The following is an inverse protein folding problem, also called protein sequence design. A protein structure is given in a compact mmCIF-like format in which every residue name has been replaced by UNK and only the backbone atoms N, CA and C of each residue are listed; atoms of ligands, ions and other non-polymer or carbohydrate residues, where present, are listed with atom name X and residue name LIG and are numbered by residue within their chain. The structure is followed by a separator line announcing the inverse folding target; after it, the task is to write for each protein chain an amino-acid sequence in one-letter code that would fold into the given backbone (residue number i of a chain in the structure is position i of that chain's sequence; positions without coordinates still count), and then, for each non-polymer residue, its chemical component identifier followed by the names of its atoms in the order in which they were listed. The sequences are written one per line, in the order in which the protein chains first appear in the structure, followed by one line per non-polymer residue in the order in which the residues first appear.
data_IF_156593416759
#
_entry.id   IF_156593416759
#
_cell.length_a   1.000
_cell.length_b   1.000
_cell.length_c   1.000
_cell.angle_alpha   90.00
_cell.angle_beta   90.00
_cell.angle_gamma   90.00
#
_symmetry.space_group_name_H-M   'P 1'
#
loop_
_entity.id
_entity.type
_entity.pdbx_description
1 polymer ?
#
# COMPACT_ATOMS: atom_id res chain seq x y z
N UNK A 1 12.14 2.56 -1.27
CA UNK A 1 12.08 1.12 -1.13
C UNK A 1 11.54 0.10 -2.71
N UNK A 2 12.02 -1.02 -2.77
CA UNK A 2 11.46 -1.82 -3.92
C UNK A 2 10.90 -2.74 -3.27
N UNK A 3 9.64 -2.75 -2.75
CA UNK A 3 8.25 -3.51 -2.59
C UNK A 3 7.67 -4.64 -3.43
N UNK A 4 7.97 -5.54 -3.70
CA UNK A 4 7.76 -6.72 -4.26
C UNK A 4 6.08 -7.09 -3.97
N UNK A 5 5.03 -6.72 -4.63
CA UNK A 5 3.73 -7.05 -4.89
C UNK A 5 3.02 -8.66 -4.48
N UNK A 6 2.78 -9.14 -3.38
CA UNK A 6 2.58 -10.47 -3.55
C UNK A 6 0.68 -10.70 -3.53
N UNK A 7 0.22 -11.42 -4.32
CA UNK A 7 -1.39 -11.03 -4.75
C UNK A 7 -1.55 -12.71 -4.99
N UNK A 8 -0.73 -13.62 -4.70
CA UNK A 8 -0.90 -15.18 -5.00
C UNK A 8 -2.38 -15.50 -4.28
N UNK A 9 -3.15 -16.74 -5.30
CA UNK A 9 -4.21 -17.46 -4.29
C UNK A 9 -4.38 -17.87 -3.34
N UNK A 10 -2.89 -18.35 -2.71
CA UNK A 10 -2.19 -19.19 -1.14
C UNK A 10 -0.94 -19.09 -0.98
N UNK A 11 -0.87 -19.69 0.09
CA UNK A 11 0.47 -19.03 0.95
C UNK A 11 1.66 -20.07 0.69
N UNK A 12 1.44 -21.22 -0.36
CA UNK A 12 2.48 -21.73 -1.00
C UNK A 12 3.13 -21.12 -2.32
N UNK A 13 2.13 -20.76 -2.98
CA UNK A 13 2.39 -20.21 -3.93
C UNK A 13 3.26 -18.58 -3.62
N UNK A 14 2.73 -17.51 -2.64
CA UNK A 14 3.03 -16.61 -2.13
C UNK A 14 4.57 -16.86 -1.39
N UNK A 15 4.54 -18.14 -0.97
CA UNK A 15 6.08 -17.92 -0.16
C UNK A 15 7.25 -18.13 -1.63
N UNK A 16 6.56 -18.82 -3.01
CA UNK A 16 7.49 -19.03 -3.82
C UNK A 16 7.66 -17.94 -4.37
N UNK A 17 7.20 -16.45 -4.91
CA UNK A 17 6.68 -15.71 -5.25
C UNK A 17 7.78 -15.00 -4.61
N UNK A 18 7.65 -14.64 -3.55
CA UNK A 18 8.51 -14.42 -2.30
C UNK A 18 10.30 -14.89 -2.62
N UNK A 19 10.55 -15.80 -2.37
CA UNK A 19 11.43 -16.67 -2.67
C UNK A 19 12.46 -16.00 -4.11
N UNK A 20 11.50 -15.83 -4.93
CA UNK A 20 12.06 -15.36 -6.53
C UNK A 20 12.59 -14.15 -6.38
N UNK A 21 11.56 -12.96 -5.91
CA UNK A 21 11.55 -11.87 -5.81
C UNK A 21 12.88 -11.37 -4.80
N UNK A 22 12.54 -12.12 -3.84
CA UNK A 22 14.37 -11.78 -2.94
C UNK A 22 15.43 -12.02 -3.62
N UNK A 23 15.44 -12.79 -4.82
CA UNK A 23 16.51 -12.91 -5.35
C UNK A 23 16.98 -12.16 -7.24
N UNK A 24 15.70 -11.35 -6.81
CA UNK A 24 15.27 -10.25 -7.92
C UNK A 24 15.95 -9.40 -6.88
N UNK A 25 15.91 -8.89 -6.02
CA UNK A 25 16.44 -7.41 -5.12
C UNK A 25 15.76 -6.98 -4.51
N UNK A 26 14.00 -7.68 -4.07
CA UNK A 26 13.24 -6.85 -3.59
C UNK A 26 13.69 -6.43 -1.86
N UNK A 27 13.25 -5.17 -1.49
CA UNK A 27 13.93 -4.96 -0.06
C UNK A 27 12.35 -5.18 0.85
N UNK A 28 11.52 -5.06 0.05
CA UNK A 28 10.14 -5.09 0.60
C UNK A 28 8.88 -6.08 0.29
N UNK A 29 7.89 -6.48 1.16
CA UNK A 29 6.92 -7.27 0.24
C UNK A 29 5.70 -6.82 1.18
N UNK A 30 4.81 -6.57 -0.16
CA UNK A 30 3.19 -6.27 0.34
C UNK A 30 2.25 -7.27 0.15
N UNK A 31 1.96 -7.60 0.83
CA UNK A 31 0.93 -9.09 0.31
C UNK A 31 -0.59 -8.16 0.85
N UNK A 32 -1.28 -8.52 -0.26
CA UNK A 32 -2.70 -8.64 -0.19
C UNK A 32 -3.15 -10.04 0.16
N UNK A 33 -3.57 -10.02 1.59
CA UNK A 33 -4.28 -11.15 2.67
C UNK A 33 -5.43 -11.04 1.81
N UNK A 34 -6.33 -10.39 1.45
CA UNK A 34 -7.85 -10.93 1.11
C UNK A 34 -7.57 -11.82 -0.18
N UNK A 35 -6.13 -12.05 -0.99
CA UNK A 35 -6.71 -12.84 -2.20
C UNK A 35 -6.37 -14.15 -1.40
N UNK A 36 -5.63 -14.36 0.02
CA UNK A 36 -5.25 -15.65 0.04
C UNK A 36 -7.06 -16.52 0.62
N UNK A 37 -7.10 -17.85 0.65
CA UNK A 37 -8.20 -18.33 0.93
C UNK A 37 -7.83 -18.50 2.32
N UNK A 38 -9.36 -18.99 3.29
CA UNK A 38 -9.26 -19.21 4.77
C UNK A 38 -8.81 -19.63 5.77
N UNK A 39 -8.44 -20.74 4.79
CA UNK A 39 -7.63 -21.97 5.48
C UNK A 39 -6.15 -21.33 5.67
N UNK A 40 -5.94 -20.72 4.64
CA UNK A 40 -4.16 -20.06 4.80
C UNK A 40 -4.02 -18.89 5.57
N UNK A 41 -4.89 -18.21 5.97
CA UNK A 41 -5.15 -16.64 7.36
C UNK A 41 -5.06 -16.98 8.63
N UNK A 42 -4.38 -18.32 8.89
CA UNK A 42 -4.61 -18.59 10.30
C UNK A 42 -3.09 -18.29 10.84
N UNK A 43 -2.67 -17.69 11.88
CA UNK A 43 -1.48 -17.38 12.84
C UNK A 43 -0.70 -18.26 11.91
N UNK A 44 -0.40 -20.05 11.95
CA UNK A 44 0.32 -20.74 11.23
C UNK A 44 0.62 -20.58 9.95
N UNK A 45 -0.70 -20.35 8.74
CA UNK A 45 -0.09 -19.90 7.80
C UNK A 45 0.44 -18.74 7.34
N UNK A 46 0.16 -17.70 8.35
CA UNK A 46 0.90 -16.14 8.20
C UNK A 46 2.40 -16.61 8.66
N UNK A 47 2.54 -17.13 9.82
CA UNK A 47 3.86 -17.02 10.53
C UNK A 47 4.65 -17.74 9.30
N UNK A 48 4.33 -18.97 8.61
CA UNK A 48 4.84 -19.14 7.16
C UNK A 48 5.35 -18.23 5.94
N UNK A 49 4.39 -17.51 5.85
CA UNK A 49 4.70 -16.22 4.71
C UNK A 49 5.53 -15.24 5.17
N UNK A 50 5.66 -15.15 7.16
CA UNK A 50 6.53 -13.79 7.14
C UNK A 50 7.62 -14.11 7.12
N UNK A 51 7.93 -15.52 7.66
CA UNK A 51 9.31 -16.59 7.98
C UNK A 51 9.71 -16.23 6.40
N UNK A 52 9.02 -16.48 5.26
CA UNK A 52 9.33 -16.37 4.09
C UNK A 52 10.07 -15.13 3.12
N UNK A 53 10.07 -13.99 4.12
CA UNK A 53 10.02 -12.71 3.50
C UNK A 53 12.10 -12.58 4.17
N UNK A 54 12.46 -13.40 4.94
CA UNK A 54 14.32 -13.40 5.42
C UNK A 54 14.19 -12.11 6.33
N UNK A 55 12.78 -11.66 6.74
CA UNK A 55 13.46 -10.70 8.37
C UNK A 55 13.21 -9.18 7.06
N UNK A 56 12.68 -9.01 6.23
CA UNK A 56 12.65 -8.01 5.42
C UNK A 56 11.09 -7.41 5.49
N UNK A 57 11.06 -6.37 5.47
CA UNK A 57 9.78 -5.30 5.86
C UNK A 57 8.00 -5.99 5.32
N UNK A 58 7.21 -6.42 6.30
CA UNK A 58 6.01 -6.82 5.57
C UNK A 58 4.91 -5.97 5.44
N UNK A 59 4.59 -5.33 4.65
CA UNK A 59 3.42 -4.51 4.46
C UNK A 59 2.47 -5.29 4.40
N UNK A 60 1.27 -5.08 4.80
CA UNK A 60 -0.25 -5.87 4.49
C UNK A 60 -0.99 -5.08 4.31
N UNK A 61 -1.82 -5.72 3.36
CA UNK A 61 -3.51 -5.18 2.90
C UNK A 61 -4.81 -6.31 3.15
N UNK A 62 -5.39 -6.39 3.73
CA UNK A 62 -6.66 -6.85 3.85
C UNK A 62 -7.56 -6.04 3.87
N UNK A 63 -8.54 -6.48 2.82
CA UNK A 63 -9.65 -5.70 2.46
C UNK A 63 -10.87 -6.39 2.10
N UNK A 64 -12.10 -5.54 2.49
CA UNK A 64 -13.28 -6.43 2.06
C UNK A 64 -13.91 -6.47 1.18
N UNK A 65 -13.67 -7.13 -0.15
CA UNK A 65 -14.39 -7.28 -1.69
C UNK A 65 -14.55 -8.82 -2.02
N UNK A 66 -15.07 -8.57 -3.09
CA UNK A 66 -15.34 -10.38 -3.71
C UNK A 66 -15.01 -11.24 -3.33
N UNK A 67 -13.59 -11.30 -2.69
CA UNK A 67 -12.82 -12.57 -2.29
C UNK A 67 -12.69 -12.66 -0.73
N UNK A 68 -13.21 -11.64 -0.22
CA UNK A 68 -13.15 -11.68 1.34
C UNK A 68 -14.89 -12.43 2.07
N UNK A 69 -14.24 -13.07 2.64
CA UNK A 69 -15.10 -14.07 3.55
C UNK A 69 -17.04 -13.65 3.44
N UNK A 70 -17.97 -14.15 3.02
CA UNK A 70 -19.40 -13.74 3.66
C UNK A 70 -19.56 -13.08 5.01
N UNK A 71 -19.97 -12.13 4.93
CA UNK A 71 -20.53 -11.56 6.46
C UNK A 71 -19.68 -10.97 7.06
N UNK A 72 -18.36 -11.08 6.81
CA UNK A 72 -17.05 -10.22 7.32
C UNK A 72 -17.45 -9.00 7.42
N UNK A 73 -17.13 -8.39 9.04
CA UNK A 73 -17.52 -6.72 9.01
C UNK A 73 -16.07 -6.15 9.03
N UNK A 74 -15.99 -4.95 9.47
CA UNK A 74 -14.72 -4.09 9.82
C UNK A 74 -14.19 -4.04 11.19
N UNK A 75 -15.15 -4.77 12.16
CA UNK A 75 -14.70 -5.11 13.01
C UNK A 75 -14.15 -6.27 13.21
N UNK A 76 -14.70 -7.24 12.59
CA UNK A 76 -13.80 -8.79 12.10
C UNK A 76 -12.26 -8.54 11.24
N UNK A 77 -12.85 -7.22 10.77
CA UNK A 77 -11.32 -6.67 10.08
C UNK A 77 -10.07 -6.17 10.55
N UNK A 78 -10.62 -5.27 11.71
CA UNK A 78 -9.61 -4.70 12.86
C UNK A 78 -9.24 -5.85 13.94
N UNK A 79 -9.86 -6.63 14.08
CA UNK A 79 -8.92 -7.94 14.94
C UNK A 79 -8.08 -8.53 14.00
N UNK A 80 -8.46 -9.15 12.46
CA UNK A 80 -7.88 -9.37 12.03
C UNK A 80 -6.14 -8.77 11.74
N UNK A 81 -6.32 -7.52 11.33
CA UNK A 81 -5.34 -7.19 11.25
C UNK A 81 -4.17 -6.51 13.02
N UNK A 82 -5.25 -6.79 13.92
CA UNK A 82 -4.40 -6.40 15.33
C UNK A 82 -3.91 -7.88 15.25
N UNK A 83 -4.13 -9.40 15.18
CA UNK A 83 -3.61 -10.36 14.74
C UNK A 83 -2.17 -10.52 14.13
N UNK A 84 -2.38 -9.85 12.91
CA UNK A 84 -1.08 -9.69 12.02
C UNK A 84 -0.02 -9.19 12.97
N UNK A 85 -0.47 -8.04 12.95
CA UNK A 85 0.54 -6.88 14.04
C UNK A 85 1.57 -7.68 15.11
N UNK A 86 0.26 -8.77 15.92
CA UNK A 86 1.03 -9.64 17.30
C UNK A 86 1.58 -10.52 16.49
N UNK A 87 1.65 -10.81 14.72
CA UNK A 87 2.89 -11.69 14.36
C UNK A 87 4.14 -11.46 13.76
N UNK A 88 3.92 -9.54 13.92
CA UNK A 88 5.33 -8.83 13.41
C UNK A 88 5.19 -8.47 12.33
N UNK A 89 4.19 -8.18 11.53
CA UNK A 89 3.80 -7.73 10.11
C UNK A 89 4.39 -6.24 10.76
N UNK A 90 5.46 -5.41 9.86
CA UNK A 90 5.94 -4.26 10.23
C UNK A 90 4.67 -2.92 9.37
N UNK A 91 3.70 -2.79 8.68
CA UNK A 91 3.67 -1.98 8.55
C UNK A 91 1.35 -2.66 7.91
N UNK A 92 0.57 -1.93 8.43
CA UNK A 92 -0.64 -2.70 8.28
C UNK A 92 -1.27 -1.57 7.74
N UNK A 93 -2.14 -2.12 6.51
CA UNK A 93 -3.36 -1.21 5.23
C UNK A 93 -4.37 -0.81 6.52
N UNK A 94 -5.02 0.51 6.83
CA UNK A 94 -5.91 0.37 7.15
C UNK A 94 -7.07 1.79 6.13
N UNK A 95 -8.32 1.09 5.82
CA UNK A 95 -8.79 2.16 4.56
C UNK A 95 -9.40 3.10 5.50
N UNK A 96 -9.02 4.47 4.64
CA UNK A 96 -9.84 5.82 5.02
C UNK A 96 -11.52 5.94 5.46
N UNK A 97 -12.17 5.24 4.67
CA UNK A 97 -13.58 4.56 4.80
C UNK A 97 -13.80 3.69 6.02
N UNK A 98 -13.05 2.78 6.44
CA UNK A 98 -13.30 2.03 7.68
C UNK A 98 -14.08 2.02 8.70
N UNK A 99 -15.14 1.43 8.97
CA UNK A 99 -16.09 1.75 9.69
C UNK A 99 -17.67 2.56 9.31
N UNK A 100 -17.03 3.30 8.10
CA UNK A 100 -18.39 3.80 7.19
C UNK A 100 -17.86 3.85 6.00
N UNK A 101 -18.27 2.67 4.99
CA UNK A 101 -18.03 2.82 3.81
C UNK A 101 -18.72 4.10 2.93
N UNK A 102 -17.55 4.60 1.31
CA UNK A 102 -18.00 5.75 1.18
C UNK A 102 -17.79 5.71 -0.12
N UNK A 103 -18.29 6.16 -0.82
CA UNK A 103 -17.72 6.31 -2.48
C UNK A 103 -16.50 7.42 -2.53
N UNK A 104 -15.28 6.78 -3.09
CA UNK A 104 -14.09 7.43 -2.99
C UNK A 104 -13.26 7.27 -1.31
N UNK A 105 -13.57 6.21 -0.98
CA UNK A 105 -12.46 5.73 0.26
C UNK A 105 -12.31 6.72 1.17
N UNK A 106 -13.24 7.57 1.38
CA UNK A 106 -12.64 8.59 2.62
C UNK A 106 -14.05 9.26 3.39
N UNK A 107 -14.33 8.42 4.48
CA UNK A 107 -15.30 8.77 5.45
C UNK A 107 -14.73 10.16 6.14
N UNK A 108 -15.70 11.26 6.14
CA UNK A 108 -15.31 11.24 7.42
C UNK A 108 -16.51 11.80 8.74
N UNK A 109 -17.35 10.52 8.71
CA UNK A 109 -18.06 10.36 9.98
C UNK A 109 -17.47 10.06 11.34
N UNK A 110 -17.64 10.91 12.27
CA UNK A 110 -17.08 10.74 14.03
C UNK A 110 -16.59 9.51 14.51
N UNK A 111 -17.97 9.08 14.23
CA UNK A 111 -17.31 7.58 15.28
C UNK A 111 -16.59 6.56 14.43
N UNK A 112 -16.48 6.65 13.08
CA UNK A 112 -15.91 5.89 12.28
C UNK A 112 -14.11 6.46 12.60
N UNK A 113 -14.22 7.94 12.21
CA UNK A 113 -12.99 8.53 12.17
C UNK A 113 -12.24 8.19 14.10
N UNK A 114 -12.88 8.10 14.97
CA UNK A 114 -12.98 7.78 16.41
C UNK A 114 -12.44 6.40 16.61
N UNK A 115 -12.87 5.62 15.96
CA UNK A 115 -12.70 3.86 15.92
C UNK A 115 -11.47 3.55 15.56
N UNK A 116 -11.01 4.38 14.24
CA UNK A 116 -10.16 4.43 13.55
C UNK A 116 -8.69 4.86 14.13
N UNK A 117 -8.71 5.56 14.78
CA UNK A 117 -8.09 6.32 15.91
C UNK A 117 -7.65 5.62 16.74
N UNK A 118 -8.23 4.82 17.08
CA UNK A 118 -8.29 3.66 18.08
C UNK A 118 -7.64 2.22 17.87
N UNK A 119 -8.04 1.90 16.64
CA UNK A 119 -7.16 0.93 15.80
C UNK A 119 -5.91 1.53 15.64
N UNK A 120 -5.89 2.45 15.44
CA UNK A 120 -4.15 2.94 14.78
C UNK A 120 -3.66 3.03 16.00
N UNK A 121 -3.71 3.75 16.82
CA UNK A 121 -3.10 3.20 18.58
C UNK A 121 -2.94 2.51 19.07
N UNK A 122 -3.75 1.18 18.95
CA UNK A 122 -3.54 -0.15 19.26
C UNK A 122 -2.61 -1.38 18.28
N UNK A 123 -2.36 -0.44 17.11
CA UNK A 123 -1.72 -1.21 16.12
C UNK A 123 0.11 -0.79 16.57
N UNK A 124 -0.10 0.90 16.87
CA UNK A 124 1.65 1.35 17.13
C UNK A 124 1.40 0.96 18.50
N UNK A 125 0.98 0.19 19.72
CA UNK A 125 1.05 -0.12 20.61
C UNK A 125 1.68 -1.40 21.01
N UNK A 126 1.55 -2.37 19.40
CA UNK A 126 1.89 -3.58 19.06
C UNK A 126 3.23 -3.44 19.04
N UNK A 127 3.79 -2.40 17.83
CA UNK A 127 4.83 -1.71 17.24
C UNK A 127 4.59 -2.03 15.58
N UNK A 128 3.47 -2.18 15.00
CA UNK A 128 3.33 -2.19 14.11
C UNK A 128 3.29 -0.25 13.04
N UNK A 129 4.08 0.13 12.22
CA UNK A 129 3.58 1.19 11.76
C UNK A 129 2.39 1.09 10.81
N UNK A 130 1.28 2.13 10.47
CA UNK A 130 -0.04 2.04 10.02
C UNK A 130 -0.04 2.78 8.52
N UNK A 131 -0.09 2.49 7.46
CA UNK A 131 -0.53 3.18 6.31
C UNK A 131 -1.95 3.04 6.04
N UNK A 132 -2.30 4.35 5.99
CA UNK A 132 -3.88 4.31 5.64
C UNK A 132 -4.30 4.85 4.15
N UNK A 133 -5.34 4.33 3.18
CA UNK A 133 -5.00 4.23 2.12
C UNK A 133 -6.62 4.58 1.82
N UNK A 134 -6.48 5.16 0.75
CA UNK A 134 -7.99 5.39 -0.34
C UNK A 134 -7.83 5.10 -1.86
N UNK A 135 -8.48 4.57 -2.50
CA UNK A 135 -8.70 3.85 -4.06
C UNK A 135 -9.91 5.27 -4.43
N UNK A 136 -9.69 5.95 -4.75
CA UNK A 136 -10.77 6.96 -5.09
C UNK A 136 -11.55 6.56 -6.55
N UNK A 137 -11.09 6.06 -7.62
CA UNK A 137 -11.54 5.49 -8.85
C UNK A 137 -11.44 6.94 -9.82
N UNK A 138 -11.36 7.82 -9.29
CA UNK A 138 -11.69 8.89 -10.25
C UNK A 138 -10.16 9.92 -10.35
N UNK A 139 -10.63 11.06 -11.14
CA UNK A 139 -8.95 12.23 -10.96
C UNK A 139 -9.50 12.89 -9.85
N UNK A 140 -8.42 13.40 -9.44
CA UNK A 140 -8.53 14.11 -8.56
C UNK A 140 -7.26 15.79 -8.85
N UNK A 141 -7.77 17.06 -8.27
CA UNK A 141 -6.65 17.84 -8.24
C UNK A 141 -5.57 18.11 -7.53
N UNK A 142 -4.47 17.76 -7.48
CA UNK A 142 -3.40 17.97 -6.84
C UNK A 142 -3.47 18.37 -5.33
N UNK A 143 -4.61 19.09 -4.96
CA UNK A 143 -5.33 19.92 -4.05
C UNK A 143 -6.12 19.30 -3.00
N UNK A 144 -6.95 18.61 -3.58
CA UNK A 144 -7.84 17.58 -3.49
C UNK A 144 -7.18 16.36 -2.92
N UNK A 145 -6.41 15.90 -3.50
CA UNK A 145 -5.89 14.74 -2.93
C UNK A 145 -4.75 14.92 -1.65
N UNK A 146 -4.14 16.48 -1.85
CA UNK A 146 -3.39 16.71 -0.47
C UNK A 146 -4.43 16.48 0.53
N UNK A 147 -5.48 17.55 0.44
CA UNK A 147 -6.62 17.18 1.36
C UNK A 147 -6.85 15.56 1.91
N UNK A 148 -6.93 14.71 1.30
CA UNK A 148 -6.98 13.48 1.96
C UNK A 148 -5.99 13.39 2.62
N UNK A 149 -4.74 13.58 2.28
CA UNK A 149 -3.75 12.82 2.69
C UNK A 149 -3.30 13.84 4.41
N UNK A 150 -4.06 14.88 4.46
CA UNK A 150 -3.84 15.32 5.51
C UNK A 150 -4.94 15.02 6.64
N UNK A 151 -6.33 15.06 6.13
CA UNK A 151 -6.95 13.89 6.59
C UNK A 151 -6.91 12.43 7.72
N UNK A 152 -5.55 11.54 6.46
CA UNK A 152 -4.90 10.46 7.04
C UNK A 152 -4.33 10.98 7.94
N UNK A 153 -3.27 11.74 7.98
CA UNK A 153 -2.13 12.37 8.37
C UNK A 153 -3.15 12.93 9.78
N UNK A 154 -3.89 13.52 10.29
CA UNK A 154 -4.99 13.71 11.31
C UNK A 154 -5.32 12.71 12.19
N UNK A 155 -5.77 11.53 11.42
CA UNK A 155 -5.66 10.08 11.93
C UNK A 155 -4.43 10.04 12.83
N UNK A 156 -3.18 9.85 12.35
CA UNK A 156 -2.22 9.84 13.19
C UNK A 156 -1.57 8.41 12.66
N UNK A 157 -1.31 8.04 11.38
CA UNK A 157 -0.79 7.48 10.54
C UNK A 157 0.48 7.55 10.19
N UNK A 158 1.40 6.48 9.51
CA UNK A 158 2.95 6.96 9.68
C UNK A 158 3.05 7.39 8.08
N UNK A 159 2.44 6.62 7.42
CA UNK A 159 2.17 6.91 5.80
C UNK A 159 0.52 6.80 5.01
N UNK A 160 0.65 7.74 4.52
CA UNK A 160 -0.49 8.28 3.88
C UNK A 160 -0.46 7.65 2.35
N UNK A 161 -1.85 6.87 2.09
CA UNK A 161 -1.92 6.50 0.68
C UNK A 161 -2.91 6.62 -0.19
N UNK A 162 -2.41 7.11 -1.47
CA UNK A 162 -4.06 7.85 -2.27
C UNK A 162 -3.99 7.22 -3.77
N UNK A 163 -4.70 6.89 -4.08
CA UNK A 163 -4.69 6.08 -5.61
C UNK A 163 -5.79 6.82 -6.02
N UNK A 164 -5.68 7.39 -7.63
CA UNK A 164 -6.33 8.25 -8.48
C UNK A 164 -6.31 7.68 -9.69
N UNK A 165 -7.18 8.20 -10.54
CA UNK A 165 -6.80 7.98 -11.85
C UNK A 165 -6.51 9.22 -13.16
N UNK A 166 -5.61 8.48 -13.92
CA UNK A 166 -4.79 9.32 -15.38
C UNK A 166 -5.13 9.04 -16.34
N UNK A 167 -6.38 9.03 -17.01
CA UNK A 167 -6.57 8.51 -18.11
C UNK A 167 -6.11 9.51 -19.78
N UNK A 168 -5.23 10.56 -18.79
CA UNK A 168 -4.78 11.48 -20.25
C UNK A 168 -3.61 11.98 -19.85
N UNK A 169 -3.17 12.79 -20.87
CA UNK A 169 -1.28 13.28 -19.99
C UNK A 169 -1.49 14.79 -18.99
N UNK A 170 -2.83 15.56 -19.26
CA UNK A 170 -3.42 16.54 -18.33
C UNK A 170 -3.72 15.25 -16.93
N UNK A 171 -3.82 14.23 -16.08
CA UNK A 171 -4.20 14.18 -15.42
C UNK A 171 -2.96 13.42 -14.74
N UNK A 172 -1.95 12.72 -16.17
CA UNK A 172 -0.65 12.65 -15.51
C UNK A 172 0.10 14.04 -15.09
N UNK A 173 -0.11 15.00 -16.06
CA UNK A 173 0.87 15.85 -15.43
C UNK A 173 0.74 16.24 -13.71
N UNK A 174 -0.81 16.14 -13.37
CA UNK A 174 -1.04 16.79 -12.77
C UNK A 174 -0.60 15.43 -11.48
N UNK A 175 -0.80 14.73 -11.76
CA UNK A 175 -0.24 13.33 -10.90
C UNK A 175 1.45 13.75 -10.48
N UNK A 176 2.34 14.33 -11.49
CA UNK A 176 3.39 14.72 -10.99
C UNK A 176 3.40 15.89 -10.05
N UNK A 177 2.33 16.89 -10.20
CA UNK A 177 2.56 18.20 -9.36
C UNK A 177 2.02 17.67 -8.08
N UNK A 178 0.70 16.92 -7.83
CA UNK A 178 0.61 16.01 -6.79
C UNK A 178 1.81 15.27 -6.01
N UNK A 179 2.36 15.09 -6.40
CA UNK A 179 3.84 14.16 -5.89
C UNK A 179 4.65 15.28 -5.28
N UNK A 180 4.99 16.19 -5.98
CA UNK A 180 5.54 17.32 -5.30
C UNK A 180 4.87 18.35 -4.35
N UNK A 181 3.64 18.72 -4.77
CA UNK A 181 3.05 19.07 -3.39
C UNK A 181 2.36 17.89 -2.14
N UNK A 182 2.67 17.04 -2.29
CA UNK A 182 2.54 16.31 -0.98
C UNK A 182 3.59 16.33 -0.55
N UNK A 183 4.83 15.83 -0.75
CA UNK A 183 6.56 15.96 -0.84
C UNK A 183 7.08 17.35 0.39
N UNK A 184 5.93 18.48 -0.52
CA UNK A 184 6.59 19.77 0.13
C UNK A 184 5.87 20.18 1.48
N UNK A 185 3.72 19.52 1.43
CA UNK A 185 3.39 19.90 2.50
C UNK A 185 2.64 18.79 3.30
N UNK A 186 2.74 17.52 2.66
CA UNK A 186 1.51 16.83 3.89
C UNK A 186 2.81 16.30 5.21
N UNK A 187 4.18 16.59 5.29
CA UNK A 187 4.57 16.65 6.32
C UNK A 187 5.14 14.79 6.77
N UNK A 188 4.36 13.65 6.19
CA UNK A 188 4.57 12.35 6.65
C UNK A 188 5.01 11.55 5.65
N UNK A 189 5.59 10.83 5.71
CA UNK A 189 5.54 9.42 4.34
C UNK A 189 4.45 9.83 3.22
N UNK A 190 4.44 9.21 2.08
CA UNK A 190 2.94 8.95 1.20
C UNK A 190 3.26 8.10 0.21
N UNK A 191 2.47 7.43 -0.16
CA UNK A 191 2.21 6.34 -0.86
C UNK A 191 1.34 6.97 -2.30
N UNK A 192 1.80 8.11 -3.00
CA UNK A 192 0.59 8.23 -4.27
C UNK A 192 0.83 7.34 -5.60
N UNK A 193 -0.62 6.97 -6.05
CA UNK A 193 -0.49 5.89 -7.27
C UNK A 193 -1.55 6.95 -8.07
N UNK A 194 -1.72 6.21 -9.52
CA UNK A 194 -2.65 6.32 -10.41
C UNK A 194 -3.05 5.12 -11.21
N UNK A 195 -4.23 4.90 -11.43
CA UNK A 195 -4.72 3.88 -12.25
C UNK A 195 -5.10 4.53 -13.72
N UNK A 196 -5.44 4.14 -14.56
CA UNK A 196 -5.89 4.28 -15.87
C UNK A 196 -4.77 4.11 -16.68
N UNK A 197 -4.82 4.38 -18.37
CA UNK A 197 -4.19 4.28 -19.04
C UNK A 197 -2.77 4.77 -19.07
N UNK A 198 -2.22 6.06 -18.10
CA UNK A 198 -1.07 6.56 -17.80
C UNK A 198 -0.40 6.10 -16.64
N UNK A 199 -1.06 5.00 -15.61
CA UNK A 199 -0.36 4.45 -14.55
C UNK A 199 0.75 3.99 -14.48
N UNK A 200 1.54 3.25 -15.74
CA UNK A 200 2.60 2.99 -15.67
C UNK A 200 3.77 3.80 -15.43
N UNK A 201 3.58 4.67 -16.14
CA UNK A 201 4.40 6.06 -16.14
C UNK A 201 4.51 6.70 -14.65
N UNK A 202 3.23 6.77 -14.09
CA UNK A 202 3.27 7.55 -13.04
C UNK A 202 3.89 6.32 -11.97
N UNK A 203 3.49 4.96 -11.79
CA UNK A 203 3.84 4.21 -10.93
C UNK A 203 5.61 4.13 -11.13
N UNK A 204 6.08 4.15 -12.19
CA UNK A 204 7.75 3.86 -11.93
C UNK A 204 8.39 5.69 -11.64
N UNK A 205 7.56 6.68 -12.39
CA UNK A 205 8.07 7.53 -11.69
C UNK A 205 7.80 8.60 -10.57
N UNK A 206 7.07 8.19 -10.04
CA UNK A 206 6.50 8.49 -8.71
C UNK A 206 7.54 8.46 -7.58
N UNK A 207 8.17 7.54 -7.26
CA UNK A 207 8.89 7.55 -6.44
C UNK A 207 10.18 8.80 -6.48
N UNK A 208 10.65 8.76 -7.40
CA UNK A 208 11.26 9.89 -7.83
C UNK A 208 10.78 11.24 -7.41
N UNK A 209 9.24 11.42 -7.35
CA UNK A 209 9.04 12.72 -6.92
C UNK A 209 8.61 12.72 -5.78
N UNK A 210 9.02 11.43 -5.01
CA UNK A 210 8.27 12.03 -3.39
C UNK A 210 7.59 10.46 -2.96
N UNK A 211 7.39 9.88 -4.00
CA UNK A 211 6.23 8.78 -3.09
C UNK A 211 7.49 7.64 -2.13
N UNK A 212 7.23 7.40 -1.33
CA UNK A 212 8.04 6.45 -0.49
C UNK A 212 8.59 4.82 -1.15
N UNK A 213 7.92 4.75 -1.70
CA UNK A 213 7.73 2.89 -2.00
C UNK A 213 7.58 2.94 -3.40
N UNK A 214 8.06 1.83 -3.85
CA UNK A 214 7.85 1.29 -5.47
C UNK A 214 7.15 0.12 -5.03
N UNK A 215 5.92 -0.57 -5.57
CA UNK A 215 5.10 -1.40 -5.70
C UNK A 215 5.22 -2.06 -7.20
N UNK A 216 5.93 -3.43 -6.37
CA UNK A 216 6.65 -3.86 -7.72
C UNK A 216 5.79 -5.44 -7.97
N UNK A 217 6.26 -5.61 -9.65
CA UNK A 217 5.93 -7.32 -9.52
C UNK A 217 7.45 -7.95 -9.67
N UNK A 218 7.23 -9.16 -10.22
CA UNK A 218 8.40 -9.92 -10.20
C UNK A 218 9.24 -9.75 -11.75
N UNK A 219 10.16 -9.43 -12.06
CA UNK A 219 10.61 -9.32 -13.60
C UNK A 219 9.91 -10.35 -14.56
N UNK A 220 9.57 -9.76 -15.68
CA UNK A 220 9.05 -10.73 -16.85
C UNK A 220 7.48 -10.36 -16.50
N UNK A 221 6.96 -9.89 -15.31
CA UNK A 221 5.21 -9.67 -15.55
C UNK A 221 4.79 -8.11 -15.74
N UNK A 222 5.31 -7.63 -17.25
CA UNK A 222 4.37 -6.73 -17.41
C UNK A 222 3.69 -6.22 -17.88
N UNK A 223 2.45 -7.22 -18.30
CA UNK A 223 1.06 -7.18 -18.00
C UNK A 223 0.12 -6.01 -16.92
N UNK A 224 0.92 -5.87 -15.76
CA UNK A 224 0.11 -5.25 -15.14
C UNK A 224 0.60 -3.30 -14.80
N UNK A 225 -0.41 -2.87 -13.95
CA UNK A 225 -0.07 -1.61 -13.93
C UNK A 225 1.20 -0.83 -13.08
N UNK A 226 1.46 -2.15 -12.42
CA UNK A 226 2.74 -1.87 -11.55
C UNK A 226 4.01 -2.18 -12.75
N UNK A 227 5.39 -1.60 -12.07
CA UNK A 227 6.42 -1.69 -12.95
C UNK A 227 7.32 -3.02 -12.20
N UNK A 228 7.80 -3.74 -12.90
CA UNK A 228 8.79 -4.99 -12.57
C UNK A 228 9.97 -4.47 -11.56
N UNK A 229 10.55 -5.19 -11.00
CA UNK A 229 11.54 -5.01 -9.84
C UNK A 229 12.89 -4.29 -10.95
N UNK A 230 13.31 -5.22 -11.63
CA UNK A 230 14.31 -4.48 -12.92
C UNK A 230 13.72 -3.05 -13.19
N UNK A 231 12.62 -2.91 -13.58
CA UNK A 231 12.54 -1.18 -14.24
C UNK A 231 12.98 -0.11 -13.12
N UNK A 232 11.68 -0.79 -11.89
CA UNK A 232 12.16 0.65 -10.59
C UNK A 232 13.50 0.37 -10.29
N UNK A 233 14.17 -0.85 -10.42
CA UNK A 233 15.73 -0.50 -9.73
C UNK A 233 16.19 0.40 -10.89
N UNK A 234 16.48 -0.05 -12.11
CA UNK A 234 17.35 1.14 -13.40
C UNK A 234 16.59 2.51 -13.17
N UNK A 235 15.72 2.56 -12.76
CA UNK A 235 15.38 3.97 -12.85
C UNK A 235 15.54 4.46 -11.43
N UNK A 236 15.51 4.08 -10.30
CA UNK A 236 16.12 4.25 -9.02
C UNK A 236 17.67 4.63 -9.11
N UNK A 237 18.69 3.78 -9.66
CA UNK A 237 19.81 3.87 -9.81
C UNK A 237 20.45 4.83 -10.76
N UNK A 238 19.48 5.29 -12.22
CA UNK A 238 19.71 6.16 -13.21
C UNK A 238 19.56 7.70 -12.07
N UNK A 239 18.84 7.67 -11.60
CA UNK A 239 18.17 9.49 -10.93
C UNK A 239 19.09 9.46 -9.55
N UNK A 240 20.12 8.30 -8.85
CA UNK A 240 20.29 8.52 -7.10
C UNK A 240 21.53 8.25 -7.56
N UNK A 241 22.36 7.51 -8.45
CA UNK A 241 23.27 6.72 -8.38
C UNK A 241 24.52 8.57 -8.28
N UNK A 242 24.03 9.38 -8.63
CA UNK A 242 24.90 10.51 -9.36
C UNK A 242 25.23 11.24 -7.58
N UNK A 243 24.71 11.05 -6.56
CA UNK A 243 24.48 11.28 -5.44
C UNK A 243 26.06 10.71 -4.46
N UNK A 244 26.54 9.88 -5.26
CA UNK A 244 28.06 9.51 -4.31
C UNK A 244 29.22 9.71 -5.46
N UNK A 245 29.14 10.79 -6.45
CA UNK A 245 30.49 10.79 -7.39
C UNK A 245 31.11 12.26 -6.79
#
# INVERSE_FOLDING_TARGET
MLTALITEANSDTAIELIARTLKEGAEAFCLLMNMLPPSDKTPEGMKRIIAATAGRPLYMANYINGNSQPGLTDDDLAEQLLQMAELGVALIDVRTDMFCRTHGEVTRDTLAVEKQKELISKLHKIGSEVLMSSHVGAYLSPEAVLEIGMLQKERGVDIAKIVTLADNERALDDAFKTNLLLKERLGIPFLYLCNGSHCKNHRLLGPIFGSCMYLCRENGNTGTSQPTLEAAKTIREIFFASKNA
#
